data_IF_285093266058
#
_entry.id   IF_285093266058
#
_cell.length_a   1.000
_cell.length_b   1.000
_cell.length_c   1.000
_cell.angle_alpha   90.00
_cell.angle_beta   90.00
_cell.angle_gamma   90.00
#
_symmetry.space_group_name_H-M   'P 1'
#
loop_
_entity.id
_entity.type
_entity.pdbx_description
1 polymer ?
#
# COMPACT_ATOMS: atom_id res chain seq x y z
N UNK A 1 -0.69 -12.53 18.63
CA UNK A 1 -1.59 -12.47 17.24
C UNK A 1 -0.71 -11.91 16.38
N UNK A 2 -0.20 -12.59 15.21
CA UNK A 2 0.66 -11.75 14.11
C UNK A 2 -0.21 -11.02 13.59
N UNK A 3 0.36 -9.52 13.26
CA UNK A 3 -0.61 -8.27 12.44
C UNK A 3 -0.40 -8.70 11.18
N UNK A 4 -1.96 -8.56 10.33
CA UNK A 4 -1.64 -8.87 8.54
C UNK A 4 -1.22 -7.42 8.39
N UNK A 5 -0.13 -7.64 7.58
CA UNK A 5 0.47 -6.25 6.87
C UNK A 5 -0.17 -5.83 5.74
N UNK A 6 -0.35 -4.87 5.30
CA UNK A 6 -1.16 -4.55 4.37
C UNK A 6 0.24 -3.02 3.92
N UNK A 7 -0.20 -2.59 2.49
CA UNK A 7 0.37 -2.32 0.90
C UNK A 7 -1.03 -1.80 0.48
N UNK A 8 -0.53 -0.44 -0.15
CA UNK A 8 -1.50 0.25 -0.54
C UNK A 8 -0.37 0.41 -1.86
N UNK A 9 -1.28 0.68 -2.93
CA UNK A 9 -0.97 1.00 -4.25
C UNK A 9 -2.04 2.54 -4.76
N UNK A 10 -1.11 3.81 -5.03
CA UNK A 10 -1.74 4.88 -5.19
C UNK A 10 -2.19 5.86 -4.15
N UNK A 11 -1.71 7.15 -4.27
CA UNK A 11 -1.37 7.49 -2.38
C UNK A 11 -2.50 9.00 -2.92
N UNK A 12 -3.64 8.62 -2.96
CA UNK A 12 -4.13 10.29 -3.35
C UNK A 12 -5.16 9.87 -2.39
N UNK A 13 -6.30 10.65 -2.19
CA UNK A 13 -7.09 10.91 -0.62
C UNK A 13 -7.76 9.94 -0.09
N UNK A 14 -8.46 9.05 -1.22
CA UNK A 14 -8.94 7.97 -0.74
C UNK A 14 -8.22 7.25 0.28
N UNK A 15 -6.46 6.72 -0.44
CA UNK A 15 -5.86 6.14 0.04
C UNK A 15 -5.56 6.98 1.12
N UNK A 16 -5.46 8.27 1.79
CA UNK A 16 -4.74 8.89 2.69
C UNK A 16 -6.17 8.41 3.98
N UNK A 17 -7.62 8.57 3.76
CA UNK A 17 -8.84 7.81 4.84
C UNK A 17 -7.92 6.46 4.99
N UNK A 18 -8.00 5.36 4.41
CA UNK A 18 -8.26 4.44 4.34
C UNK A 18 -7.30 3.89 5.05
N UNK A 19 -5.80 4.64 5.06
CA UNK A 19 -4.97 4.51 5.98
C UNK A 19 -4.60 5.13 6.98
N UNK A 20 -5.56 6.38 7.61
CA UNK A 20 -5.98 6.58 9.10
C UNK A 20 -6.54 5.47 9.39
N UNK A 21 -7.16 4.72 8.85
CA UNK A 21 -7.96 3.48 9.50
C UNK A 21 -7.37 2.50 9.91
N UNK A 22 -6.43 2.71 9.60
CA UNK A 22 -5.19 1.51 10.65
C UNK A 22 -5.21 1.65 11.80
N UNK A 23 -4.83 3.13 12.68
CA UNK A 23 -5.02 3.69 14.15
C UNK A 23 -5.78 2.65 14.73
N UNK A 24 -6.88 2.30 14.35
CA UNK A 24 -8.15 2.06 15.12
C UNK A 24 -7.73 0.49 15.29
N UNK A 25 -7.00 -0.10 14.56
CA UNK A 25 -7.11 -1.86 14.27
C UNK A 25 -5.47 -2.12 15.06
N UNK A 26 -6.23 -3.57 16.08
CA UNK A 26 -5.29 -4.20 16.54
C UNK A 26 -4.31 -4.83 15.73
N UNK A 27 -5.10 -5.49 15.05
CA UNK A 27 -4.68 -6.98 13.95
C UNK A 27 -4.08 -6.71 12.27
N UNK A 28 -4.27 -5.61 12.06
CA UNK A 28 -3.67 -4.95 10.76
C UNK A 28 -2.51 -3.82 10.78
N UNK A 29 -1.09 -4.35 10.22
CA UNK A 29 -0.26 -3.11 10.24
C UNK A 29 -0.21 -2.40 8.67
N UNK A 30 -0.26 -1.21 8.49
CA UNK A 30 0.16 -0.57 7.56
C UNK A 30 1.62 -0.38 7.07
N UNK A 31 1.80 -1.44 6.06
CA UNK A 31 3.71 -1.83 6.43
C UNK A 31 4.33 -1.02 5.04
N UNK A 32 3.63 -0.71 4.08
CA UNK A 32 4.09 -0.52 2.65
C UNK A 32 2.83 0.41 1.88
N UNK A 33 3.58 1.29 0.91
CA UNK A 33 2.84 2.28 -0.31
C UNK A 33 3.82 2.16 -0.97
N UNK A 34 3.07 2.44 -1.97
CA UNK A 34 4.00 3.01 -3.40
C UNK A 34 2.90 3.97 -4.28
N UNK A 35 3.66 4.56 -5.46
CA UNK A 35 3.10 5.75 -5.40
C UNK A 35 4.43 6.31 -6.82
N UNK A 36 3.80 6.72 -7.80
CA UNK A 36 4.51 7.41 -9.07
C UNK A 36 4.99 8.61 -8.91
N UNK A 37 4.46 9.41 -7.70
CA UNK A 37 4.74 10.47 -7.50
C UNK A 37 5.47 10.41 -5.96
N UNK A 38 6.90 10.62 -6.20
CA UNK A 38 7.51 11.05 -4.69
C UNK A 38 7.50 11.74 -3.63
N UNK A 39 6.65 13.15 -4.20
CA UNK A 39 6.78 13.52 -2.68
C UNK A 39 4.93 13.19 -1.91
N UNK A 40 4.36 12.46 -2.68
CA UNK A 40 3.15 11.99 -1.95
C UNK A 40 3.46 10.52 -1.35
N UNK A 41 4.68 9.73 -1.17
CA UNK A 41 5.62 8.77 -1.29
C UNK A 41 5.95 9.44 0.61
N UNK A 42 7.16 10.77 0.27
CA UNK A 42 7.19 11.30 1.61
C UNK A 42 6.05 11.61 2.18
N UNK A 43 4.99 12.17 1.89
CA UNK A 43 3.71 12.32 2.91
C UNK A 43 3.65 11.73 3.35
N UNK A 44 3.54 10.33 2.84
CA UNK A 44 2.87 9.33 3.72
C UNK A 44 3.73 8.34 4.40
N UNK A 45 4.98 8.32 3.95
CA UNK A 45 6.11 7.86 5.29
C UNK A 45 6.15 8.70 6.42
N UNK A 46 6.10 9.96 6.59
CA UNK A 46 6.29 11.15 7.51
C UNK A 46 4.83 11.01 8.47
N UNK A 47 3.78 11.01 7.89
CA UNK A 47 2.74 11.11 8.45
C UNK A 47 2.42 9.60 9.08
N UNK A 48 2.40 8.75 8.09
CA UNK A 48 2.49 7.00 9.25
C UNK A 48 3.61 6.46 9.46
N UNK A 49 4.25 7.18 9.65
CA UNK A 49 5.81 6.75 10.51
C UNK A 49 6.11 5.33 9.54
N UNK A 50 6.51 5.48 7.86
CA UNK A 50 6.71 4.24 7.63
C UNK A 50 8.03 3.88 6.92
N UNK A 51 8.56 2.71 6.87
CA UNK A 51 9.77 2.03 7.17
C UNK A 51 10.35 2.46 5.50
N UNK A 52 11.55 3.63 4.86
CA UNK A 52 12.05 3.84 3.91
C UNK A 52 11.97 2.84 3.39
N UNK A 53 12.61 1.15 3.28
CA UNK A 53 12.56 -0.03 2.69
C UNK A 53 11.31 -0.22 1.69
N UNK A 54 9.85 -0.24 2.64
CA UNK A 54 8.90 -0.54 2.08
C UNK A 54 8.26 1.08 1.41
N UNK A 55 8.88 2.04 0.77
CA UNK A 55 7.71 3.05 0.15
C UNK A 55 8.88 3.24 -0.57
N UNK A 56 8.09 2.78 -1.98
CA UNK A 56 8.32 1.76 -3.36
C UNK A 56 7.55 3.10 -4.23
N UNK A 57 8.36 2.71 -5.76
CA UNK A 57 8.40 4.37 -6.56
C UNK A 57 7.56 3.48 -7.69
N UNK A 58 7.58 2.25 -7.51
CA UNK A 58 6.70 1.46 -8.75
C UNK A 58 5.88 0.77 -8.00
N UNK A 59 4.80 0.32 -8.55
CA UNK A 59 3.38 -0.78 -7.58
C UNK A 59 4.21 -2.85 -8.09
N UNK A 60 5.17 -2.71 -8.75
CA UNK A 60 5.33 -3.52 -8.92
C UNK A 60 6.35 -3.99 -7.90
N UNK A 61 7.36 -3.40 -7.51
CA UNK A 61 7.84 -3.87 -6.27
C UNK A 61 7.44 -3.79 -5.17
N UNK A 62 6.22 -3.44 -4.69
CA UNK A 62 5.59 -3.42 -3.83
C UNK A 62 4.63 -4.59 -3.51
N UNK A 63 3.94 -5.47 -4.62
CA UNK A 63 3.50 -6.60 -5.15
C UNK A 63 4.04 -7.50 -4.83
N UNK A 64 5.68 -7.88 -5.62
CA UNK A 64 6.38 -8.82 -5.11
C UNK A 64 6.90 -8.62 -3.44
N UNK A 65 7.01 -7.55 -2.77
CA UNK A 65 7.34 -7.44 -1.87
C UNK A 65 6.60 -8.79 -0.58
N UNK A 66 7.59 -9.88 -0.26
CA UNK A 66 7.17 -11.04 0.60
C UNK A 66 6.47 -10.69 1.89
N UNK A 67 6.69 -9.40 2.51
CA UNK A 67 6.32 -9.29 3.76
C UNK A 67 4.92 -8.76 3.59
N UNK A 68 3.97 -8.79 2.29
CA UNK A 68 2.82 -7.79 2.64
C UNK A 68 2.24 -9.18 2.14
N UNK A 69 0.81 -8.96 2.65
CA UNK A 69 -0.44 -9.77 3.06
C UNK A 69 -1.16 -9.79 2.15
N UNK A 70 -2.07 -8.26 2.31
CA UNK A 70 -2.81 -8.02 1.81
C UNK A 70 -2.16 -6.17 0.92
N UNK A 71 -3.08 -6.72 -0.17
CA UNK A 71 -2.97 -5.13 -0.71
C UNK A 71 -3.84 -4.40 -1.61
N UNK A 72 -3.99 -2.86 -1.06
CA UNK A 72 -5.60 -2.19 -1.34
C UNK A 72 -5.15 -1.18 -2.34
N UNK A 73 -5.61 -1.12 -3.83
CA UNK A 73 -5.53 -0.84 -4.81
C UNK A 73 -6.62 0.49 -4.97
N UNK A 74 -5.60 1.96 -4.65
CA UNK A 74 -6.18 2.95 -4.75
C UNK A 74 -6.06 3.36 -5.98
N UNK A 75 -6.33 2.68 -7.39
CA UNK A 75 -6.13 3.40 -8.44
C UNK A 75 -7.47 3.96 -9.18
N UNK A 76 -7.42 4.77 -10.19
CA UNK A 76 -8.97 4.93 -11.05
C UNK A 76 -9.17 3.61 -12.02
N UNK A 77 -10.31 3.78 -12.10
CA UNK A 77 -11.03 2.32 -12.36
C UNK A 77 -10.45 1.68 -13.63
N UNK A 78 -9.84 2.28 -14.59
CA UNK A 78 -9.10 2.09 -15.71
C UNK A 78 -8.11 1.07 -15.59
N UNK A 79 -7.38 1.24 -13.77
CA UNK A 79 -5.77 1.02 -13.89
C UNK A 79 -6.12 -0.56 -13.05
N UNK A 80 -7.34 -0.65 -12.56
CA UNK A 80 -7.66 -1.42 -11.22
C UNK A 80 -7.43 -2.77 -11.68
N UNK A 81 -8.27 -3.41 -12.81
CA UNK A 81 -8.60 -4.04 -12.95
C UNK A 81 -6.90 -5.02 -13.68
N UNK A 82 -6.23 -3.95 -14.18
CA UNK A 82 -4.91 -4.67 -14.42
C UNK A 82 -3.68 -5.24 -13.04
N UNK A 83 -4.28 -3.98 -12.19
CA UNK A 83 -3.30 -4.73 -11.38
C UNK A 83 -4.04 -5.45 -10.04
N UNK A 84 -5.37 -5.62 -10.13
CA UNK A 84 -6.06 -6.62 -9.05
C UNK A 84 -5.03 -7.72 -9.75
N UNK A 85 -5.26 -8.38 -11.10
CA UNK A 85 -4.53 -9.53 -11.99
C UNK A 85 -3.15 -9.45 -11.34
N UNK A 86 -2.32 -8.74 -11.58
CA UNK A 86 -0.91 -8.64 -11.05
C UNK A 86 -0.65 -9.13 -9.51
N UNK A 87 -1.79 -8.59 -8.19
CA UNK A 87 -1.74 -9.11 -7.38
C UNK A 87 -2.62 -10.44 -7.42
N UNK A 88 -3.20 -10.64 -8.02
CA UNK A 88 -3.61 -12.39 -7.76
C UNK A 88 -2.77 -13.37 -8.35
N UNK A 89 -2.04 -13.05 -9.33
CA UNK A 89 -0.63 -13.89 -9.83
C UNK A 89 0.41 -14.01 -8.50
N UNK A 90 0.39 -13.25 -8.10
CA UNK A 90 1.31 -13.05 -6.50
C UNK A 90 0.89 -13.34 -5.48
N UNK A 91 -0.47 -13.97 -5.09
CA UNK A 91 -0.97 -14.40 -4.22
C UNK A 91 -1.05 -13.26 -3.40
N UNK A 92 -1.68 -12.05 -3.54
CA UNK A 92 -1.77 -11.28 -2.53
C UNK A 92 -3.24 -10.65 -2.85
#
# INVERSE_FOLDING_TARGET
MKKINWGIIGLGNIAEKFAEGFNFSENANLLSVSSLNEKKIKKFKKKFSLIKEYCFNNYEDLINCNDIDIIYIALPNSMHFKWVLKCLENKK
#
